data_IF_934326823728
#
_entry.id   IF_934326823728
#
_cell.length_a   1.000
_cell.length_b   1.000
_cell.length_c   1.000
_cell.angle_alpha   90.00
_cell.angle_beta   90.00
_cell.angle_gamma   90.00
#
_symmetry.space_group_name_H-M   'P 1'
#
loop_
_entity.id
_entity.type
_entity.pdbx_description
1 polymer ?
#
# COMPACT_ATOMS: atom_id res chain seq x y z
N UNK A 1 -19.81 -21.39 6.10
CA UNK A 1 -18.92 -20.17 6.23
C UNK A 1 -19.74 -18.87 7.32
N UNK A 2 -19.13 -18.52 8.44
CA UNK A 2 -19.77 -17.53 8.78
C UNK A 2 -19.33 -16.54 8.63
N UNK A 3 -20.78 -15.72 8.02
CA UNK A 3 -20.35 -14.18 7.87
C UNK A 3 -19.73 -13.14 8.88
N UNK A 4 -18.56 -12.78 9.11
CA UNK A 4 -18.21 -12.15 9.94
C UNK A 4 -18.99 -10.61 9.97
N UNK A 5 -19.80 -10.52 10.35
CA UNK A 5 -20.33 -9.43 10.28
C UNK A 5 -19.59 -8.26 11.69
N UNK A 6 -19.17 -7.82 12.05
CA UNK A 6 -18.25 -6.98 12.91
C UNK A 6 -17.15 -6.20 12.99
N UNK A 7 -16.43 -6.17 14.10
CA UNK A 7 -14.80 -6.09 13.82
C UNK A 7 -14.30 -7.65 13.98
N UNK A 8 -13.45 -7.38 12.99
CA UNK A 8 -12.53 -8.58 12.26
C UNK A 8 -10.95 -8.89 13.74
N UNK A 9 -11.24 -9.96 13.44
CA UNK A 9 -10.19 -10.29 14.58
C UNK A 9 -8.62 -10.84 14.12
N UNK A 10 -7.70 -9.75 14.66
CA UNK A 10 -6.34 -10.25 14.16
C UNK A 10 -5.72 -11.20 15.11
N UNK A 11 -4.76 -12.01 13.83
CA UNK A 11 -3.86 -12.86 14.23
C UNK A 11 -2.66 -12.34 14.36
N UNK A 12 -2.02 -12.67 15.88
CA UNK A 12 -0.47 -12.25 15.35
C UNK A 12 -0.17 -13.25 15.03
N UNK A 13 0.81 -13.74 13.53
CA UNK A 13 1.73 -14.40 13.28
C UNK A 13 3.24 -14.27 13.38
N UNK A 14 4.24 -15.93 13.38
CA UNK A 14 5.27 -15.74 13.14
C UNK A 14 5.58 -15.65 11.78
N UNK A 15 6.92 -15.27 11.44
CA UNK A 15 7.45 -15.67 10.21
C UNK A 15 9.04 -16.40 10.37
N UNK A 16 9.81 -16.44 9.34
CA UNK A 16 10.97 -17.18 9.21
C UNK A 16 11.52 -16.44 8.05
N UNK A 17 12.39 -15.76 8.28
CA UNK A 17 13.56 -15.13 6.93
C UNK A 17 14.00 -16.26 6.13
N UNK A 18 14.03 -16.35 5.03
CA UNK A 18 14.35 -17.27 4.02
C UNK A 18 15.65 -16.38 3.16
N UNK A 19 15.63 -15.22 2.99
CA UNK A 19 16.16 -14.67 1.92
C UNK A 19 16.34 -13.20 2.61
N UNK A 20 18.07 -12.54 2.14
CA UNK A 20 18.09 -11.55 2.46
C UNK A 20 18.39 -10.99 1.46
N UNK A 21 17.88 -9.58 0.85
CA UNK A 21 18.09 -8.91 -0.64
C UNK A 21 18.95 -7.49 -0.51
N UNK A 22 19.38 -7.25 -1.12
CA UNK A 22 20.63 -5.72 -0.71
C UNK A 22 19.15 -4.66 -1.34
N UNK A 23 19.46 -3.58 -0.49
CA UNK A 23 18.44 -2.24 -0.92
C UNK A 23 19.05 -0.92 -0.97
N UNK A 24 18.54 -0.33 -1.69
CA UNK A 24 19.30 1.43 -1.50
C UNK A 24 18.97 1.84 -0.29
N UNK A 25 20.12 1.87 0.36
CA UNK A 25 20.02 2.62 1.89
C UNK A 25 19.40 4.39 1.95
N UNK A 26 19.09 5.07 0.43
CA UNK A 26 18.52 6.63 0.35
C UNK A 26 17.06 6.18 0.09
N UNK A 27 16.44 4.89 0.21
CA UNK A 27 14.86 4.83 -0.23
C UNK A 27 14.21 4.59 1.18
N UNK A 28 13.27 5.38 1.38
CA UNK A 28 11.97 5.50 2.91
C UNK A 28 10.78 4.70 2.41
N UNK A 29 10.84 3.65 1.98
CA UNK A 29 9.98 2.89 1.85
C UNK A 29 9.26 2.59 2.27
N UNK A 30 8.26 3.15 2.02
CA UNK A 30 6.63 2.79 2.65
C UNK A 30 5.44 2.31 2.37
N UNK A 31 5.57 1.36 0.80
CA UNK A 31 4.92 0.53 0.53
C UNK A 31 5.69 -0.33 -0.60
N UNK A 32 5.44 -1.67 -0.99
CA UNK A 32 6.15 -2.86 -1.03
C UNK A 32 4.90 -3.60 -2.33
N UNK A 33 4.91 -4.01 -2.95
CA UNK A 33 4.22 -5.45 -3.86
C UNK A 33 5.66 -6.22 -4.19
N UNK A 34 5.49 -7.59 -4.46
CA UNK A 34 5.91 -8.08 -5.48
C UNK A 34 4.65 -8.83 -6.63
N UNK A 35 4.92 -7.70 -7.73
CA UNK A 35 3.60 -8.24 -9.10
C UNK A 35 4.75 -8.47 -10.17
N UNK A 36 4.17 -9.24 -10.81
CA UNK A 36 4.86 -9.27 -12.46
C UNK A 36 6.96 -9.95 -12.90
N UNK A 37 6.79 -10.08 -11.91
CA UNK A 37 8.52 -10.68 -11.40
C UNK A 37 9.23 -9.54 -10.69
N UNK A 38 9.11 -8.28 -10.76
CA UNK A 38 9.08 -7.57 -9.93
C UNK A 38 8.98 -6.77 -8.53
N UNK A 39 9.93 -6.20 -7.77
CA UNK A 39 9.39 -5.94 -7.01
C UNK A 39 9.27 -4.54 -6.61
N UNK A 40 7.65 -3.95 -6.39
CA UNK A 40 7.67 -2.88 -6.48
C UNK A 40 7.33 -1.86 -5.10
N UNK A 41 8.32 -0.62 -4.94
CA UNK A 41 8.83 0.19 -4.27
C UNK A 41 7.50 1.26 -3.90
N UNK A 42 6.83 2.05 -3.26
CA UNK A 42 6.47 3.80 -3.19
C UNK A 42 7.40 4.19 -1.90
N UNK A 43 8.33 5.08 -2.25
CA UNK A 43 8.94 5.61 -1.12
C UNK A 43 8.25 7.19 -0.67
N UNK A 44 8.39 7.33 0.77
CA UNK A 44 8.14 8.78 1.41
C UNK A 44 9.25 9.67 0.85
N UNK A 45 8.97 10.87 1.49
CA UNK A 45 9.94 12.23 1.82
C UNK A 45 9.42 13.49 0.80
N UNK A 46 9.60 14.49 1.50
CA UNK A 46 9.15 15.64 0.47
C UNK A 46 9.87 15.73 -0.42
N UNK A 47 9.79 15.89 -1.78
CA UNK A 47 10.74 16.41 -3.25
C UNK A 47 11.43 15.09 -3.18
N UNK A 48 11.73 13.57 -2.76
CA UNK A 48 12.00 12.51 -2.98
C UNK A 48 11.46 11.37 -3.29
N UNK A 49 9.92 11.78 -2.96
CA UNK A 49 8.98 10.46 -3.19
C UNK A 49 8.77 9.83 -4.00
N UNK A 50 9.18 8.70 -4.87
CA UNK A 50 8.52 7.85 -5.91
C UNK A 50 8.24 6.40 -5.69
N UNK A 51 7.80 6.22 -7.40
CA UNK A 51 7.31 4.44 -7.23
C UNK A 51 8.31 4.38 -8.23
N UNK A 52 9.16 2.84 -7.88
CA UNK A 52 10.51 2.68 -8.26
C UNK A 52 9.87 0.68 -8.05
N UNK A 53 10.93 0.44 -9.37
CA UNK A 53 10.95 -0.94 -9.09
C UNK A 53 12.24 -1.71 -8.72
N UNK A 54 12.77 -2.71 -7.94
CA UNK A 54 13.53 -3.19 -7.25
C UNK A 54 14.18 -4.42 -8.10
N UNK A 55 15.30 -4.80 -8.59
CA UNK A 55 16.70 -5.81 -8.95
C UNK A 55 16.72 -6.50 -7.31
N UNK A 56 15.95 -7.79 -7.29
CA UNK A 56 16.47 -8.19 -5.97
C UNK A 56 17.85 -8.60 -5.45
N UNK A 57 18.50 -9.21 -6.84
CA UNK A 57 19.82 -9.63 -6.92
C UNK A 57 21.22 -8.79 -6.72
N UNK A 58 20.61 -7.02 -6.98
CA UNK A 58 21.42 -6.14 -7.26
C UNK A 58 21.05 -5.26 -6.02
N UNK A 59 20.21 -5.13 -5.95
CA UNK A 59 19.20 -3.77 -5.20
C UNK A 59 19.02 -2.73 -5.57
N UNK A 60 19.52 -2.79 -7.25
CA UNK A 60 19.44 -2.03 -7.83
C UNK A 60 18.00 -1.08 -8.16
N UNK A 61 17.17 -0.24 -7.83
CA UNK A 61 16.53 0.56 -7.88
C UNK A 61 16.05 1.47 -9.40
N UNK A 62 15.33 1.03 -9.91
CA UNK A 62 14.88 2.09 -11.12
C UNK A 62 13.32 2.72 -10.74
N UNK A 63 13.67 4.13 -11.24
CA UNK A 63 12.60 5.01 -10.81
C UNK A 63 11.70 4.71 -11.88
N UNK A 64 10.40 4.49 -11.67
CA UNK A 64 9.63 4.38 -12.52
C UNK A 64 8.40 5.50 -12.54
N UNK A 65 8.10 6.43 -11.23
CA UNK A 65 7.43 7.66 -11.52
C UNK A 65 7.45 8.16 -10.08
N UNK A 66 7.38 10.41 -10.14
CA UNK A 66 7.60 10.56 -9.32
C UNK A 66 6.73 11.29 -8.82
N UNK A 67 6.91 12.14 -7.48
CA UNK A 67 5.54 12.96 -7.33
C UNK A 67 5.61 13.90 -7.44
N UNK A 68 4.73 14.91 -6.71
CA UNK A 68 5.08 16.26 -6.60
C UNK A 68 5.49 16.75 -5.24
N UNK A 69 6.32 17.70 -5.47
CA UNK A 69 7.42 18.19 -4.35
C UNK A 69 7.05 18.47 -3.12
N UNK A 70 5.41 18.87 -2.98
CA UNK A 70 4.83 18.65 -1.68
C UNK A 70 3.92 17.61 -1.37
N UNK A 71 4.01 16.59 -2.07
CA UNK A 71 3.41 15.50 -1.61
C UNK A 71 4.85 14.30 -1.18
N UNK A 72 4.23 13.51 -0.04
CA UNK A 72 4.58 12.34 0.80
C UNK A 72 4.43 11.26 0.15
N UNK A 73 4.92 10.24 -0.42
CA UNK A 73 4.47 9.13 -0.76
C UNK A 73 4.04 8.25 -0.05
N UNK A 74 3.47 6.89 0.13
CA UNK A 74 2.59 6.48 1.18
C UNK A 74 2.55 4.71 0.24
N UNK A 75 1.74 4.03 1.13
CA UNK A 75 1.47 2.84 -0.08
C UNK A 75 1.16 2.86 -1.34
N UNK A 76 1.63 1.31 -1.55
CA UNK A 76 1.13 1.57 -3.35
C UNK A 76 0.21 -0.23 -3.29
N UNK A 77 -0.77 -0.60 -4.77
CA UNK A 77 -1.21 -1.48 -4.88
C UNK A 77 -0.88 -1.13 -6.41
N UNK A 78 -0.22 -2.80 -7.01
CA UNK A 78 -0.66 -3.00 -8.42
C UNK A 78 -2.08 -3.84 -8.57
N UNK A 79 -3.44 -3.21 -9.58
CA UNK A 79 -3.92 -3.94 -10.08
C UNK A 79 -4.60 -2.70 -11.67
N UNK A 80 -5.01 -4.34 -12.23
CA UNK A 80 -5.61 -3.65 -13.85
C UNK A 80 -4.62 -3.04 -14.84
N UNK A 81 -3.45 -3.84 -14.29
CA UNK A 81 -2.04 -2.96 -15.34
C UNK A 81 -2.32 -1.35 -14.43
N UNK A 82 -2.47 -1.11 -13.25
CA UNK A 82 -2.24 0.10 -12.85
C UNK A 82 -1.45 0.09 -11.28
N UNK A 83 -0.60 1.24 -11.45
CA UNK A 83 -0.46 1.57 -9.71
C UNK A 83 -1.12 2.56 -9.21
N UNK A 84 -1.24 2.01 -8.16
CA UNK A 84 -2.13 3.53 -7.27
C UNK A 84 -1.37 3.64 -6.02
N UNK A 85 -0.94 4.92 -5.75
CA UNK A 85 0.03 5.16 -4.93
C UNK A 85 -0.56 6.29 -3.93
N UNK A 86 -0.37 6.34 -2.77
CA UNK A 86 -1.26 7.30 -1.53
C UNK A 86 -0.43 8.10 -1.51
N UNK A 87 -0.60 8.95 -0.83
CA UNK A 87 0.09 10.26 0.14
C UNK A 87 -0.36 10.40 1.43
N UNK A 88 0.68 10.79 1.94
CA UNK A 88 0.32 11.19 3.45
C UNK A 88 -0.93 11.77 3.71
N UNK A 89 -0.28 13.01 4.21
CA UNK A 89 -1.68 14.47 4.54
C UNK A 89 -1.95 14.86 3.40
N UNK A 90 -1.69 15.10 1.86
CA UNK A 90 -2.28 15.61 0.78
C UNK A 90 -3.21 15.31 0.11
N UNK A 91 -4.49 14.12 0.83
CA UNK A 91 -5.69 13.42 0.95
C UNK A 91 -5.48 13.02 -0.88
N UNK A 92 -4.31 12.39 -1.51
CA UNK A 92 -4.20 12.58 -2.49
C UNK A 92 -3.97 10.93 -2.87
N UNK A 93 -4.95 10.26 -3.79
CA UNK A 93 -3.95 8.70 -4.48
C UNK A 93 -3.74 8.97 -5.69
N UNK A 94 -2.42 9.18 -6.49
CA UNK A 94 -2.22 8.78 -8.23
C UNK A 94 -2.14 7.48 -8.51
N UNK A 95 -2.05 7.33 -10.15
CA UNK A 95 -3.04 6.44 -10.62
C UNK A 95 -1.58 6.53 -11.60
N UNK A 96 -0.84 5.45 -11.87
CA UNK A 96 0.01 5.59 -12.94
C UNK A 96 -0.62 4.30 -14.13
N UNK A 97 0.23 4.24 -15.03
CA UNK A 97 0.07 3.30 -16.19
C UNK A 97 1.20 2.42 -15.91
N UNK A 98 0.98 0.67 -15.21
CA UNK A 98 1.82 0.11 -14.98
C UNK A 98 3.18 -0.17 -15.97
N UNK A 99 2.89 0.14 -16.84
CA UNK A 99 3.84 0.10 -18.31
C UNK A 99 4.45 1.02 -18.35
N UNK A 100 4.10 2.26 -18.66
CA UNK A 100 4.68 3.64 -19.37
C UNK A 100 5.01 4.74 -18.20
N UNK A 101 4.80 4.37 -16.62
CA UNK A 101 4.73 5.08 -15.30
C UNK A 101 3.86 6.67 -15.85
N UNK A 102 3.06 6.66 -16.47
CA UNK A 102 2.39 7.71 -17.52
C UNK A 102 1.12 7.94 -16.20
N UNK A 103 0.72 8.86 -15.48
CA UNK A 103 0.17 9.29 -14.70
C UNK A 103 -1.69 9.29 -15.21
N UNK A 104 -2.18 8.65 -14.64
CA UNK A 104 -3.98 8.41 -15.82
C UNK A 104 -4.78 9.12 -15.17
N UNK A 105 -4.39 9.39 -13.45
CA UNK A 105 -5.78 10.01 -12.76
C UNK A 105 -5.42 10.54 -11.16
N UNK A 106 -5.69 11.36 -10.43
CA UNK A 106 -5.76 11.57 -9.28
C UNK A 106 -7.11 11.37 -9.08
N UNK A 107 -7.04 11.31 -7.71
CA UNK A 107 -8.26 10.90 -6.64
C UNK A 107 -8.05 11.85 -5.33
N UNK A 108 -8.84 11.76 -4.72
CA UNK A 108 -9.33 12.70 -3.06
C UNK A 108 -10.07 11.64 -2.64
N UNK A 109 -9.17 11.63 -0.95
CA UNK A 109 -9.84 10.67 -0.26
C UNK A 109 -9.74 11.43 1.15
N UNK A 110 -10.58 11.71 1.71
CA UNK A 110 -10.44 12.11 3.46
C UNK A 110 -9.71 11.36 4.04
N UNK A 111 -8.65 12.50 5.06
CA UNK A 111 -7.73 11.86 6.55
C UNK A 111 -6.37 11.71 5.64
N UNK A 112 -5.69 10.54 6.23
CA UNK A 112 -4.10 10.59 5.77
C UNK A 112 -4.44 8.92 5.50
N UNK A 113 -3.40 8.34 4.52
CA UNK A 113 -3.44 7.48 3.22
C UNK A 113 -1.71 6.87 4.40
N UNK A 114 -2.03 5.47 4.57
CA UNK A 114 -0.46 4.77 5.19
C UNK A 114 -0.49 3.66 3.63
N UNK A 115 -1.11 2.43 4.23
CA UNK A 115 -0.86 0.92 3.52
C UNK A 115 -1.52 1.17 3.00
N UNK A 116 -1.61 0.42 1.61
CA UNK A 116 -2.29 0.11 0.43
C UNK A 116 -2.27 -1.31 -0.34
N UNK A 117 -3.11 -2.06 -0.18
CA UNK A 117 -2.99 -3.25 -0.73
C UNK A 117 -4.20 -3.73 -1.87
N UNK A 118 -4.09 -5.04 -2.64
CA UNK A 118 -5.19 -5.24 -3.15
C UNK A 118 -5.39 -7.07 -2.99
N UNK A 119 -6.88 -7.34 -3.21
CA UNK A 119 -7.21 -9.05 -3.39
C UNK A 119 -7.35 -9.28 -4.83
N UNK A 120 -7.24 -8.33 -6.15
CA UNK A 120 -6.93 -8.18 -7.19
C UNK A 120 -8.79 -7.28 -7.63
N UNK A 121 -9.67 -7.48 -6.82
CA UNK A 121 -10.52 -6.98 -7.56
C UNK A 121 -11.19 -5.37 -6.62
N UNK A 122 -10.64 -5.57 -5.30
CA UNK A 122 -10.41 -3.99 -4.56
C UNK A 122 -9.46 -3.64 -3.90
N UNK A 123 -9.29 -2.44 -3.71
CA UNK A 123 -8.17 -1.78 -2.72
C UNK A 123 -8.55 -1.37 -1.33
N UNK A 124 -7.69 -2.07 -0.38
CA UNK A 124 -7.29 -1.63 1.18
C UNK A 124 -6.75 -0.63 0.94
N UNK A 125 -6.89 -0.04 2.28
CA UNK A 125 -6.45 1.20 2.86
C UNK A 125 -6.40 1.27 4.23
N UNK A 126 -5.30 1.46 4.59
CA UNK A 126 -4.84 2.00 6.21
C UNK A 126 -5.04 3.34 6.72
N UNK A 127 -4.91 3.67 7.32
CA UNK A 127 -4.56 5.84 7.65
C UNK A 127 -4.20 5.72 9.36
N UNK A 128 -3.62 4.95 9.86
CA UNK A 128 -2.85 4.74 10.76
C UNK A 128 -3.81 4.98 12.11
N UNK A 129 -5.19 4.52 12.15
CA UNK A 129 -6.12 3.98 12.78
C UNK A 129 -6.24 2.28 12.96
N UNK A 130 -6.95 1.72 13.42
CA UNK A 130 -7.57 0.64 13.88
C UNK A 130 -8.17 -0.14 12.72
N UNK A 131 -8.63 1.34 11.46
CA UNK A 131 -9.88 0.97 10.64
C UNK A 131 -9.15 0.73 9.66
N UNK A 132 -8.88 -0.45 8.58
CA UNK A 132 -8.78 -0.75 6.78
C UNK A 132 -10.45 -0.58 6.19
N UNK A 133 -9.78 0.39 5.21
CA UNK A 133 -11.17 0.72 4.29
C UNK A 133 -10.73 -0.25 3.26
N UNK A 134 -11.88 -0.90 2.70
CA UNK A 134 -12.61 -1.46 1.33
C UNK A 134 -12.58 -0.30 -0.12
N UNK A 135 -12.15 0.19 -0.61
CA UNK A 135 -12.15 0.89 -1.82
C UNK A 135 -12.36 0.41 -3.20
N UNK A 136 -13.46 1.09 -3.90
CA UNK A 136 -13.46 1.15 -5.43
C UNK A 136 -12.64 0.96 -6.13
N UNK A 137 -11.65 0.62 -7.00
CA UNK A 137 -10.69 1.29 -8.16
C UNK A 137 -10.92 1.85 -8.66
N UNK A 138 -12.25 2.19 -8.86
CA UNK A 138 -12.28 3.18 -10.46
C UNK A 138 -12.91 4.33 -10.05
N UNK A 139 -13.10 4.39 -8.85
CA UNK A 139 -13.56 5.67 -8.25
C UNK A 139 -13.04 6.42 -6.97
N UNK A 140 -12.43 5.47 -6.40
CA UNK A 140 -11.77 5.41 -4.88
C UNK A 140 -12.42 5.83 -3.84
N UNK A 141 -14.11 5.21 -4.14
CA UNK A 141 -14.96 5.31 -2.91
C UNK A 141 -14.26 4.29 -1.74
N UNK A 142 -15.35 5.18 -0.74
CA UNK A 142 -14.92 4.00 0.45
C UNK A 142 -16.01 3.22 0.46
N UNK A 143 -15.92 1.94 0.39
CA UNK A 143 -17.36 0.80 0.52
C UNK A 143 -17.74 0.36 1.27
N UNK A 144 -17.03 0.12 2.32
CA UNK A 144 -16.20 -0.37 3.73
C UNK A 144 -15.36 0.08 4.82
N UNK A 145 -15.82 -0.35 5.72
CA UNK A 145 -14.61 0.71 7.17
C UNK A 145 -14.42 -0.68 8.09
N UNK A 146 -13.67 -1.59 8.08
CA UNK A 146 -13.62 -2.67 9.00
C UNK A 146 -12.47 -2.23 10.10
N UNK A 147 -12.96 -2.23 11.34
CA UNK A 147 -11.99 -2.08 12.41
C UNK A 147 -11.36 -3.63 12.93
N UNK A 148 -10.18 -3.31 13.40
CA UNK A 148 -9.18 -4.09 13.39
C UNK A 148 -8.88 -4.34 14.86
N UNK A 149 -9.26 -5.21 15.54
CA UNK A 149 -9.55 -5.83 16.68
C UNK A 149 -8.61 -6.97 17.22
N UNK A 150 -7.41 -7.46 18.49
CA UNK A 150 -6.58 -8.08 18.72
C UNK A 150 -7.64 -8.41 20.13
N UNK A 151 -7.70 -9.63 20.95
CA UNK A 151 -7.91 -9.92 21.88
C UNK A 151 -9.21 -8.88 22.47
N UNK A 152 -10.07 -8.35 21.76
CA UNK A 152 -11.33 -7.24 21.84
C UNK A 152 -10.52 -6.12 22.18
N UNK A 153 -9.61 -5.55 22.18
CA UNK A 153 -9.10 -4.36 21.87
C UNK A 153 -8.28 -3.62 20.26
N UNK A 154 -9.02 -2.49 20.77
CA UNK A 154 -8.57 -2.00 19.23
C UNK A 154 -6.70 -1.47 18.82
N UNK A 155 -6.61 -2.11 17.41
CA UNK A 155 -5.26 -2.24 16.90
C UNK A 155 -4.86 -1.11 16.20
N UNK A 156 -4.48 -0.31 16.78
CA UNK A 156 -4.61 1.02 16.12
C UNK A 156 -2.32 1.01 15.40
N UNK A 157 -2.49 2.22 14.70
CA UNK A 157 -1.27 2.45 13.75
C UNK A 157 -1.06 1.03 12.86
N UNK A 158 -2.07 0.71 12.14
CA UNK A 158 -1.61 0.02 11.01
C UNK A 158 -1.26 0.61 10.15
N UNK A 159 -0.32 0.31 9.53
CA UNK A 159 0.42 0.76 8.41
C UNK A 159 0.44 0.50 7.06
N UNK A 160 1.76 -0.11 6.51
CA UNK A 160 1.86 -0.73 5.49
C UNK A 160 1.09 -1.95 5.17
N UNK A 161 0.53 -2.90 4.34
CA UNK A 161 -0.46 -3.36 4.17
C UNK A 161 -0.18 -4.54 3.13
N UNK A 162 -0.14 -5.86 3.17
CA UNK A 162 -0.03 -6.94 2.39
C UNK A 162 -0.92 -8.10 2.29
N UNK A 163 -1.31 -8.53 0.51
CA UNK A 163 -2.77 -9.27 0.18
C UNK A 163 -1.49 -10.34 0.41
N UNK A 164 -1.43 -11.48 1.21
CA UNK A 164 -1.68 -13.18 1.34
C UNK A 164 -2.00 -14.05 1.36
N UNK A 165 -2.66 -14.69 0.50
CA UNK A 165 -3.32 -16.07 0.57
C UNK A 165 -4.57 -15.48 1.60
N UNK A 166 -5.51 -14.72 0.61
CA UNK A 166 -6.45 -14.34 1.17
C UNK A 166 -6.61 -13.64 2.75
N UNK A 167 -5.56 -13.19 2.96
CA UNK A 167 -5.58 -12.15 4.22
C UNK A 167 -4.75 -11.39 4.23
N UNK A 168 -5.10 -10.03 5.00
CA UNK A 168 -4.10 -8.38 4.75
C UNK A 168 -3.00 -9.05 6.06
N UNK A 169 -2.17 -8.67 5.67
CA UNK A 169 -1.15 -8.82 6.61
C UNK A 169 -0.24 -6.92 6.91
N UNK A 170 -0.22 -6.85 8.11
CA UNK A 170 -0.10 -5.15 8.37
C UNK A 170 1.25 -4.78 9.23
N UNK A 171 1.46 -4.14 9.68
CA UNK A 171 2.78 -3.91 10.20
C UNK A 171 2.20 -2.32 11.47
#
# INVERSE_FOLDING_TARGET
MPSLVGSEMCIRDSYSVRAVHPHPATSYTQGLQYADGRLWEGTGQHGESVVQTLDLATGRAEVFARLPKQDFGEGIALLDGKVYQLTWQSNKAYVYDARTGEKLKEFRYPGEGWGLTTDGKKLYMSDGTANIYTLDPATFKREKRTTVTLRGETLNFLNELEWIDGKIWAN
#
